data_IF_165132671005
#
_entry.id   IF_165132671005
#
_cell.length_a   1.000
_cell.length_b   1.000
_cell.length_c   1.000
_cell.angle_alpha   90.00
_cell.angle_beta   90.00
_cell.angle_gamma   90.00
#
_symmetry.space_group_name_H-M   'P 1'
#
loop_
_entity.id
_entity.type
_entity.pdbx_description
1 polymer ?
#
# COMPACT_ATOMS: atom_id res chain seq x y z
N UNK A 1 -16.00 9.55 -27.21
CA UNK A 1 -16.10 9.47 -25.76
C UNK A 1 -14.42 9.98 -25.45
N UNK A 2 -14.25 10.67 -24.68
CA UNK A 2 -12.94 10.88 -24.26
C UNK A 2 -12.93 9.97 -23.37
N UNK A 3 -11.24 8.82 -23.03
CA UNK A 3 -11.16 8.00 -22.48
C UNK A 3 -10.76 8.44 -20.79
N UNK A 4 -11.39 8.69 -20.07
CA UNK A 4 -11.28 8.95 -19.16
C UNK A 4 -9.61 8.27 -18.43
N UNK A 5 -8.74 9.40 -18.22
CA UNK A 5 -7.41 8.82 -17.56
C UNK A 5 -7.22 9.57 -16.43
N UNK A 6 -6.76 8.69 -15.39
CA UNK A 6 -6.18 8.80 -14.03
C UNK A 6 -5.08 8.98 -13.73
N UNK A 7 -4.52 9.71 -12.69
CA UNK A 7 -2.94 9.59 -12.10
C UNK A 7 -2.95 8.45 -12.11
N UNK A 8 -1.27 8.69 -12.48
CA UNK A 8 -0.16 7.06 -12.04
C UNK A 8 -0.05 6.53 -10.37
N UNK A 9 -0.90 5.17 -10.61
CA UNK A 9 -1.36 5.07 -9.05
C UNK A 9 -2.56 4.36 -8.81
N UNK A 10 -3.40 5.41 -9.47
CA UNK A 10 -4.75 5.40 -9.13
C UNK A 10 -5.47 4.15 -8.74
N UNK A 11 -5.30 3.51 -9.63
CA UNK A 11 -5.76 1.79 -9.44
C UNK A 11 -4.66 0.64 -7.85
N UNK A 12 -3.78 1.31 -7.89
CA UNK A 12 -3.06 0.75 -6.76
C UNK A 12 -3.40 1.05 -5.89
N UNK A 13 -3.99 2.51 -5.46
CA UNK A 13 -4.82 3.09 -4.31
C UNK A 13 -6.07 2.02 -4.19
N UNK A 14 -6.53 2.07 -5.56
CA UNK A 14 -7.88 1.28 -5.02
C UNK A 14 -7.59 -0.61 -4.90
N UNK A 15 -6.55 -0.66 -5.24
CA UNK A 15 -6.36 -2.54 -4.90
C UNK A 15 -5.98 -2.26 -3.15
N UNK A 16 -5.04 -1.17 -3.05
CA UNK A 16 -4.97 -1.37 -1.54
C UNK A 16 -5.86 -1.39 -0.59
N UNK A 17 -7.08 -0.05 -1.01
CA UNK A 17 -7.79 0.00 -0.04
C UNK A 17 -9.07 -1.41 0.00
N UNK A 18 -9.03 -1.71 -0.93
CA UNK A 18 -9.49 -3.38 -0.92
C UNK A 18 -8.80 -4.55 0.08
N UNK A 19 -7.85 -4.67 -0.32
CA UNK A 19 -6.55 -5.56 0.04
C UNK A 19 -6.10 -5.92 1.44
N UNK A 20 -6.01 -4.39 2.20
CA UNK A 20 -5.39 -4.25 3.64
C UNK A 20 -6.44 -4.81 4.20
N UNK A 21 -8.02 -4.25 4.11
CA UNK A 21 -8.63 -4.92 4.94
C UNK A 21 -9.61 -5.81 5.05
N UNK A 22 -9.19 -6.80 3.76
CA UNK A 22 -9.42 -8.15 3.77
C UNK A 22 -8.46 -8.79 4.34
N UNK A 23 -6.87 -8.15 4.61
CA UNK A 23 -5.90 -9.04 5.16
C UNK A 23 -6.23 -9.21 6.53
N UNK A 24 -6.83 -8.29 7.54
CA UNK A 24 -7.58 -8.65 9.10
C UNK A 24 -7.68 -9.78 8.65
N UNK A 25 -9.39 -10.28 8.22
CA UNK A 25 -9.84 -11.31 8.82
C UNK A 25 -9.36 -12.80 8.14
N UNK A 26 -8.51 -12.48 6.89
CA UNK A 26 -7.55 -14.05 6.60
C UNK A 26 -6.63 -14.31 7.45
N UNK A 27 -5.90 -13.40 8.65
CA UNK A 27 -4.67 -12.86 9.23
C UNK A 27 -5.58 -14.22 10.75
N UNK A 28 -6.81 -13.80 10.71
CA UNK A 28 -7.54 -14.32 11.85
C UNK A 28 -7.78 -15.91 11.63
N UNK A 29 -8.65 -15.85 10.08
CA UNK A 29 -9.09 -17.52 9.91
C UNK A 29 -7.86 -17.98 10.08
N UNK A 30 -6.72 -17.82 9.93
CA UNK A 30 -5.20 -18.40 9.65
C UNK A 30 -5.14 -18.33 11.34
N UNK A 31 -5.21 -18.33 12.04
CA UNK A 31 -5.24 -17.93 13.70
C UNK A 31 -3.00 -17.48 14.12
N UNK A 32 -2.99 -16.47 12.96
CA UNK A 32 -1.89 -15.97 13.22
C UNK A 32 -2.33 -13.90 12.12
N UNK A 33 -2.47 -13.35 13.49
CA UNK A 33 -2.89 -12.07 13.13
C UNK A 33 -2.13 -11.40 12.69
N UNK A 34 -0.66 -11.71 12.68
CA UNK A 34 0.32 -11.06 12.44
C UNK A 34 0.33 -10.91 10.79
N UNK A 35 0.01 -12.38 10.47
CA UNK A 35 0.27 -12.13 8.99
C UNK A 35 -0.35 -11.14 8.18
N UNK A 36 -2.03 -10.77 9.06
CA UNK A 36 -3.11 -10.45 8.00
C UNK A 36 -2.45 -9.28 7.48
N UNK A 37 -2.21 -8.50 7.71
CA UNK A 37 -1.90 -7.15 7.17
C UNK A 37 -0.77 -7.36 5.89
N UNK A 38 -0.04 -8.50 5.74
CA UNK A 38 0.96 -8.62 4.75
C UNK A 38 0.50 -9.47 3.53
N UNK A 39 -0.55 -10.53 4.14
CA UNK A 39 -1.69 -11.08 2.84
C UNK A 39 -2.56 -9.52 2.43
N UNK A 40 -3.15 -8.87 3.18
CA UNK A 40 -3.52 -7.82 2.73
C UNK A 40 -2.79 -7.09 1.71
N UNK A 41 -1.56 -6.75 2.40
CA UNK A 41 -0.96 -5.94 0.89
C UNK A 41 -0.61 -5.98 -0.01
N UNK A 42 -0.13 -7.66 0.01
CA UNK A 42 -0.05 -8.59 -1.17
C UNK A 42 -0.98 -8.54 -2.43
N UNK A 43 -2.27 -8.80 -1.74
CA UNK A 43 -3.53 -9.19 -2.69
C UNK A 43 -4.16 -7.58 -3.40
N UNK A 44 -4.15 -6.64 -2.07
CA UNK A 44 -4.12 -4.96 -2.83
C UNK A 44 -2.77 -4.89 -4.32
N UNK A 45 -1.75 -5.09 -3.47
CA UNK A 45 -0.81 -5.07 -4.81
C UNK A 45 -1.28 -5.41 -5.60
N UNK A 46 -1.06 -6.94 -5.90
CA UNK A 46 -1.48 -7.79 -7.29
C UNK A 46 -2.83 -7.27 -7.88
N UNK A 47 -3.98 -7.00 -6.81
CA UNK A 47 -5.46 -6.31 -7.61
C UNK A 47 -5.10 -4.76 -8.60
N UNK A 48 -4.45 -4.37 -7.37
CA UNK A 48 -4.36 -2.55 -8.10
C UNK A 48 -3.16 -2.74 -9.79
N UNK A 49 -2.33 -3.04 -9.31
CA UNK A 49 -1.49 -3.46 -10.38
C UNK A 49 -2.11 -4.27 -11.41
N UNK A 50 -2.28 -4.83 -11.38
CA UNK A 50 -3.39 -5.47 -12.84
C UNK A 50 -4.38 -4.34 -13.45
N UNK A 51 -5.23 -3.86 -12.41
CA UNK A 51 -5.97 -2.81 -13.40
C UNK A 51 -5.17 -1.64 -13.44
N UNK A 52 -4.38 -1.25 -12.81
CA UNK A 52 -3.77 -0.18 -13.44
C UNK A 52 -3.29 -0.44 -14.58
N UNK A 53 -2.65 -1.69 -15.17
CA UNK A 53 -1.93 -2.09 -16.24
C UNK A 53 -2.96 -2.21 -17.50
N UNK A 54 -4.79 -2.35 -17.17
CA UNK A 54 -5.18 -3.03 -17.43
C UNK A 54 -6.08 -1.54 -18.50
N UNK A 55 -6.65 -0.89 -17.08
CA UNK A 55 -7.30 0.42 -17.09
C UNK A 55 -7.18 1.38 -17.17
N UNK A 56 -4.86 2.00 -16.91
CA UNK A 56 -4.65 3.17 -17.37
C UNK A 56 -3.04 2.49 -17.78
N UNK A 57 -3.39 2.32 -19.15
CA UNK A 57 -2.35 2.34 -19.96
C UNK A 57 -1.49 3.62 -20.12
N UNK A 58 -2.53 4.34 -20.55
CA UNK A 58 -1.39 5.96 -20.06
C UNK A 58 -1.63 6.80 -19.08
N UNK A 59 -1.55 6.93 -17.93
CA UNK A 59 -1.59 8.05 -16.86
C UNK A 59 -1.21 9.20 -17.05
N UNK A 60 -1.74 9.87 -16.14
CA UNK A 60 -1.43 11.57 -15.93
C UNK A 60 -0.05 11.68 -15.92
N UNK A 61 1.09 12.88 -16.78
CA UNK A 61 2.52 12.59 -16.07
C UNK A 61 2.11 13.46 -14.76
N UNK A 62 2.98 12.80 -13.72
CA UNK A 62 3.22 13.77 -12.56
C UNK A 62 4.28 14.89 -12.61
N UNK A 63 3.62 16.10 -12.29
CA UNK A 63 4.94 17.09 -11.91
C UNK A 63 5.74 16.73 -11.43
N UNK A 64 6.98 17.34 -11.73
CA UNK A 64 7.96 16.66 -10.67
C UNK A 64 8.36 17.46 -9.33
N UNK A 65 7.24 18.47 -9.16
CA UNK A 65 7.17 18.95 -7.47
C UNK A 65 6.45 17.75 -6.79
N UNK A 66 5.42 17.26 -7.13
CA UNK A 66 4.49 16.03 -6.50
C UNK A 66 5.64 15.07 -6.95
N UNK A 67 6.52 14.52 -7.65
CA UNK A 67 6.93 13.72 -7.17
C UNK A 67 8.24 13.85 -6.07
N UNK A 68 8.79 14.87 -6.12
CA UNK A 68 9.57 15.30 -4.67
C UNK A 68 8.84 14.93 -3.49
N UNK A 69 7.42 15.55 -3.61
CA UNK A 69 6.81 15.46 -2.13
C UNK A 69 6.24 14.29 -2.21
N UNK A 70 5.76 13.12 -3.13
CA UNK A 70 5.73 11.77 -3.07
C UNK A 70 7.29 11.12 -2.34
N UNK A 71 7.76 11.13 -3.02
CA UNK A 71 8.92 10.68 -2.12
C UNK A 71 9.28 10.88 -0.67
N UNK A 72 9.41 12.16 -0.74
CA UNK A 72 9.34 13.03 1.07
C UNK A 72 8.35 12.08 1.67
N UNK A 73 7.08 12.22 1.54
CA UNK A 73 6.05 11.59 2.35
C UNK A 73 6.84 9.90 2.37
N UNK A 74 7.26 9.22 1.04
CA UNK A 74 7.37 8.15 1.69
C UNK A 74 8.34 7.59 2.20
N UNK A 75 9.61 8.61 2.49
CA UNK A 75 10.35 8.39 3.51
C UNK A 75 10.32 8.43 4.63
N UNK A 76 9.00 9.64 5.34
CA UNK A 76 8.64 9.82 6.89
C UNK A 76 7.97 8.57 6.33
N UNK A 77 6.90 8.33 5.71
CA UNK A 77 6.25 7.07 6.32
C UNK A 77 7.12 5.98 6.59
N UNK A 78 8.21 5.45 5.85
CA UNK A 78 8.83 4.49 5.87
C UNK A 78 10.01 4.76 7.42
N UNK A 79 10.33 5.89 7.68
CA UNK A 79 10.94 6.32 8.91
C UNK A 79 10.10 5.52 9.66
N UNK A 80 9.00 6.42 10.10
CA UNK A 80 7.70 6.06 10.95
C UNK A 80 7.63 4.78 11.70
N UNK A 81 7.14 3.94 10.28
CA UNK A 81 7.16 2.43 10.49
C UNK A 81 7.97 1.71 10.88
N UNK A 82 9.66 2.23 10.44
CA UNK A 82 10.72 1.43 10.93
C UNK A 82 10.49 1.82 12.48
N UNK A 83 10.35 2.95 12.91
CA UNK A 83 10.55 3.33 14.50
C UNK A 83 9.37 2.62 15.28
N UNK A 84 8.33 2.36 14.47
CA UNK A 84 7.31 1.42 15.26
C UNK A 84 7.49 0.24 15.62
N UNK A 85 8.79 -0.28 14.16
CA UNK A 85 9.29 -1.88 14.28
C UNK A 85 10.16 -2.13 15.29
N UNK A 86 10.78 -0.84 15.70
CA UNK A 86 11.92 -0.88 16.65
C UNK A 86 10.96 -1.14 18.13
N UNK A 87 10.15 -0.28 18.23
CA UNK A 87 9.92 0.36 19.07
C UNK A 87 8.80 -1.01 20.09
N UNK A 88 8.44 -1.96 19.16
CA UNK A 88 7.46 -3.50 19.27
C UNK A 88 8.67 -4.14 19.68
N UNK A 89 9.54 -3.94 19.18
CA UNK A 89 10.76 -4.79 19.62
C UNK A 89 11.31 -5.13 20.71
N UNK A 90 11.50 -3.75 21.05
CA UNK A 90 12.17 -3.59 22.34
C UNK A 90 10.76 -3.55 23.73
N UNK A 91 9.81 -3.69 23.46
CA UNK A 91 8.55 -3.82 24.31
C UNK A 91 8.67 -5.50 24.06
N UNK A 92 8.89 -5.96 23.45
CA UNK A 92 8.98 -7.55 23.41
C UNK A 92 10.08 -8.18 23.74
N UNK A 93 11.51 -7.23 24.34
CA UNK A 93 12.72 -7.17 25.02
C UNK A 93 12.36 -7.38 26.56
N UNK A 94 11.63 -6.71 26.67
CA UNK A 94 11.60 -6.06 28.10
C UNK A 94 10.61 -6.80 28.87
N UNK A 95 9.13 -7.52 28.50
CA UNK A 95 8.69 -8.38 29.01
C UNK A 95 8.99 -9.62 28.98
#
# INVERSE_FOLDING_TARGET
MQEKRYPKGHFIAIGMLIGLPLGIPIGIAMGIMAIGPAIGLALGLGIGTYLEKKHNPNPLPMTPEEEDQRRKILAVLAGVFLLGILMFIALFMIT
#
